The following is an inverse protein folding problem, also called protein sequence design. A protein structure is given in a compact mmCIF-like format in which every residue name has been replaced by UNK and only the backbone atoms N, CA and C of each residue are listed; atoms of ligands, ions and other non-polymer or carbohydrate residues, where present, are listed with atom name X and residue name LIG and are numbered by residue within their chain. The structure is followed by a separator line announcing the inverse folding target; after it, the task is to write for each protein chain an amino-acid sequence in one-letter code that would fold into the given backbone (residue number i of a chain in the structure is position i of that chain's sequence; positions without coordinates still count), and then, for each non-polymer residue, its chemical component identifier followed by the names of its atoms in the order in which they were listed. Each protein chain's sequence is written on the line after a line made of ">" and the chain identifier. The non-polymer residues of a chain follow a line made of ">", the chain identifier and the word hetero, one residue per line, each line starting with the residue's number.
data_IF_759765507416
#
_entry.id   IF_759765507416
#
_cell.length_a   1.000
_cell.length_b   1.000
_cell.length_c   1.000
_cell.angle_alpha   90.00
_cell.angle_beta   90.00
_cell.angle_gamma   90.00
#
_symmetry.space_group_name_H-M   'P 1'
#
loop_
_entity.id
_entity.type
_entity.pdbx_description
1 polymer ?
#
# COMPACT_ATOMS: atom_id res chain seq x y z
N UNK A 1 -22.57 -9.38 -30.77
CA UNK A 1 -21.29 -9.26 -31.29
C UNK A 1 -20.80 -7.85 -31.89
N UNK A 2 -19.87 -6.94 -30.87
CA UNK A 2 -19.63 -5.82 -31.16
C UNK A 2 -18.78 -5.95 -32.44
N UNK A 3 -18.78 -4.69 -33.51
CA UNK A 3 -17.61 -4.69 -34.12
C UNK A 3 -16.15 -4.93 -34.36
N UNK A 4 -14.94 -4.82 -34.12
CA UNK A 4 -13.63 -4.55 -34.24
C UNK A 4 -13.48 -3.40 -33.72
N UNK A 5 -13.55 -2.57 -33.05
CA UNK A 5 -13.04 -1.13 -32.92
C UNK A 5 -13.80 -0.13 -32.79
N UNK A 6 -14.83 -0.66 -31.71
CA UNK A 6 -15.21 0.12 -31.02
C UNK A 6 -14.84 -0.25 -29.56
N UNK A 7 -14.17 1.23 -29.08
CA UNK A 7 -14.10 1.29 -27.48
C UNK A 7 -15.27 1.37 -26.99
N UNK A 8 -15.89 0.56 -25.89
CA UNK A 8 -16.85 0.42 -25.06
C UNK A 8 -17.49 1.91 -24.88
N UNK A 9 -18.36 2.95 -24.78
CA UNK A 9 -18.52 4.00 -24.27
C UNK A 9 -18.24 3.96 -22.41
N UNK A 10 -18.19 2.64 -22.26
CA UNK A 10 -18.27 2.54 -20.40
C UNK A 10 -16.24 1.85 -20.33
N UNK A 11 -15.36 1.95 -19.34
CA UNK A 11 -14.42 1.75 -19.14
C UNK A 11 -14.99 0.23 -18.91
N UNK A 12 -13.91 -0.85 -18.93
CA UNK A 12 -14.14 -2.43 -18.87
C UNK A 12 -12.88 -2.12 -17.76
N UNK A 13 -13.80 -2.21 -16.37
CA UNK A 13 -14.01 -2.35 -14.99
C UNK A 13 -12.77 -3.37 -14.26
N UNK A 14 -13.13 -4.63 -15.37
CA UNK A 14 -12.56 -5.91 -14.72
C UNK A 14 -11.01 -5.69 -15.54
N UNK A 15 -10.69 -5.42 -16.73
CA UNK A 15 -9.37 -5.07 -17.52
C UNK A 15 -8.43 -4.14 -16.31
N UNK A 16 -9.95 -2.81 -16.32
CA UNK A 16 -8.66 -1.79 -15.65
C UNK A 16 -8.51 -2.36 -14.12
N UNK A 17 -8.70 -3.06 -13.85
CA UNK A 17 -8.90 -3.56 -11.75
C UNK A 17 -7.63 -4.68 -12.41
N UNK A 18 -7.41 -5.68 -12.91
CA UNK A 18 -6.03 -6.15 -13.77
C UNK A 18 -5.04 -4.72 -13.53
N UNK A 19 -5.15 -4.32 -14.64
CA UNK A 19 -4.15 -2.80 -14.96
C UNK A 19 -3.85 -2.13 -13.72
N UNK A 20 -4.37 -2.08 -12.90
CA UNK A 20 -4.04 -1.48 -11.21
C UNK A 20 -3.92 -1.91 -10.50
N UNK A 21 -3.83 -3.59 -10.54
CA UNK A 21 -3.02 -4.87 -9.91
C UNK A 21 -1.45 -5.23 -10.10
N UNK A 22 -1.22 -4.88 -11.86
CA UNK A 22 -0.47 -4.77 -12.10
C UNK A 22 1.01 -3.55 -11.88
N UNK A 23 0.29 -2.46 -11.98
CA UNK A 23 0.72 -1.05 -11.44
C UNK A 23 1.68 -1.09 -10.00
N UNK A 24 0.53 -2.38 -9.11
CA UNK A 24 -0.10 -1.67 -7.19
C UNK A 24 1.47 -2.76 -7.69
N UNK A 25 1.61 -3.56 -7.62
CA UNK A 25 2.31 -4.79 -7.45
C UNK A 25 3.51 -4.80 -8.21
N UNK A 26 3.61 -4.30 -9.15
CA UNK A 26 4.70 -4.50 -9.87
C UNK A 26 5.45 -3.22 -9.32
N UNK A 27 4.90 -2.12 -8.67
CA UNK A 27 5.80 -1.20 -7.66
C UNK A 27 6.37 -1.41 -6.76
N UNK A 28 6.07 -2.41 -5.80
CA UNK A 28 6.99 -2.87 -4.47
C UNK A 28 8.31 -3.82 -5.18
N UNK A 29 9.27 -3.50 -4.09
CA UNK A 29 10.31 -3.99 -4.17
C UNK A 29 10.84 -5.19 -2.76
N UNK A 30 10.62 -5.98 -3.70
CA UNK A 30 10.79 -7.21 -2.33
C UNK A 30 12.12 -7.35 -1.62
N UNK A 31 12.78 -6.38 -2.04
CA UNK A 31 14.38 -6.50 -1.42
C UNK A 31 14.41 -5.45 -0.35
N UNK A 32 13.24 -4.95 -0.62
CA UNK A 32 12.95 -3.30 0.56
C UNK A 32 11.88 -3.54 1.21
N UNK A 33 11.70 -4.87 1.87
CA UNK A 33 10.90 -5.12 2.74
C UNK A 33 9.27 -4.72 2.07
N UNK A 34 9.18 -5.13 0.76
CA UNK A 34 8.07 -5.17 -0.24
C UNK A 34 7.51 -3.32 -0.07
N UNK A 35 8.43 -2.34 -0.37
CA UNK A 35 8.37 -0.98 0.02
C UNK A 35 7.91 -0.51 -1.18
N UNK A 36 7.52 0.37 -1.78
CA UNK A 36 6.83 0.82 -3.22
C UNK A 36 8.00 1.42 -3.80
N UNK A 37 8.12 1.55 -5.19
CA UNK A 37 8.83 2.77 -5.84
C UNK A 37 7.65 3.87 -6.09
N UNK A 38 8.07 4.74 -5.46
CA UNK A 38 6.49 5.99 -5.92
C UNK A 38 6.67 6.77 -6.42
N UNK A 39 7.72 7.04 -7.04
CA UNK A 39 8.17 8.15 -8.69
C UNK A 39 8.35 7.60 -9.82
N UNK A 40 7.61 7.51 -10.61
CA UNK A 40 7.83 7.09 -11.93
C UNK A 40 8.52 8.36 -12.87
N UNK A 41 9.60 8.55 -13.28
CA UNK A 41 10.11 9.47 -13.94
C UNK A 41 10.27 8.72 -15.51
N UNK A 42 9.64 9.11 -16.65
CA UNK A 42 9.37 8.80 -17.67
C UNK A 42 9.78 9.17 -18.78
N UNK A 43 9.84 11.01 -18.24
CA UNK A 43 10.48 11.95 -19.01
C UNK A 43 12.34 12.07 -19.08
N UNK A 44 12.25 10.67 -19.31
CA UNK A 44 14.23 10.70 -19.14
C UNK A 44 14.48 9.30 -20.06
N UNK A 45 15.82 9.14 -20.26
CA UNK A 45 16.40 7.92 -21.21
C UNK A 45 17.52 7.19 -20.43
N UNK A 46 17.43 6.15 -19.89
CA UNK A 46 16.36 5.07 -19.29
C UNK A 46 15.36 5.86 -18.46
N UNK A 47 14.48 5.78 -18.53
CA UNK A 47 13.14 5.96 -17.50
C UNK A 47 13.48 4.94 -16.32
N UNK A 48 13.01 5.71 -15.03
CA UNK A 48 13.33 5.22 -13.46
C UNK A 48 12.42 5.45 -12.90
N UNK A 49 12.28 4.18 -11.89
CA UNK A 49 11.27 4.62 -10.52
C UNK A 49 12.56 4.59 -9.42
N UNK A 50 11.84 5.26 -8.30
CA UNK A 50 12.23 5.53 -7.07
C UNK A 50 11.64 5.92 -5.54
N UNK A 51 12.21 5.08 -4.98
CA UNK A 51 11.84 4.69 -3.38
C UNK A 51 12.20 6.20 -3.39
N UNK A 52 10.33 7.00 -2.15
CA UNK A 52 10.43 8.09 -1.53
C UNK A 52 10.38 8.23 0.11
N UNK A 53 10.40 9.11 0.66
CA UNK A 53 10.21 9.37 2.22
C UNK A 53 8.46 9.21 2.51
N UNK A 54 8.14 8.89 3.46
CA UNK A 54 6.99 8.42 3.82
C UNK A 54 5.98 7.97 3.36
N UNK A 55 6.05 6.76 2.74
CA UNK A 55 5.01 6.13 1.73
C UNK A 55 5.14 4.44 2.20
N UNK A 56 5.13 4.01 2.80
CA UNK A 56 5.44 3.10 3.85
C UNK A 56 4.23 3.74 4.84
N UNK A 57 4.10 4.38 5.80
CA UNK A 57 3.07 4.92 6.80
C UNK A 57 1.83 5.90 5.53
N UNK A 58 2.22 6.58 4.62
CA UNK A 58 1.58 7.66 3.77
C UNK A 58 0.53 6.84 2.75
N UNK A 59 1.50 5.72 2.17
CA UNK A 59 0.91 5.54 0.91
C UNK A 59 0.64 3.87 0.54
N UNK A 60 1.41 3.07 0.98
CA UNK A 60 0.84 1.31 1.29
C UNK A 60 -0.33 0.92 1.86
N UNK A 61 -0.44 1.40 2.98
CA UNK A 61 -2.16 1.34 3.73
C UNK A 61 -2.99 1.23 2.54
N UNK A 62 -2.93 1.69 1.57
CA UNK A 62 -4.16 2.46 0.27
C UNK A 62 -4.07 0.96 -0.36
N UNK A 63 -2.82 0.28 -0.14
CA UNK A 63 -2.74 -0.97 -0.65
C UNK A 63 -3.34 -2.22 -0.73
N UNK A 64 -3.26 -2.33 0.95
CA UNK A 64 -3.91 -2.83 1.56
C UNK A 64 -5.30 -3.13 1.63
N UNK A 65 -5.89 -1.67 1.51
CA UNK A 65 -7.29 -1.63 1.22
C UNK A 65 -7.76 -1.67 -0.18
N UNK A 66 -7.04 -1.31 -1.62
CA UNK A 66 -7.37 -1.36 -2.49
C UNK A 66 -7.18 -3.00 -3.43
N UNK A 67 -6.40 -3.72 -2.64
CA UNK A 67 -6.05 -4.71 -3.27
C UNK A 67 -7.15 -6.06 -3.23
N UNK A 68 -7.98 -5.95 -2.08
CA UNK A 68 -8.87 -7.20 -2.32
C UNK A 68 -10.24 -6.76 -2.91
N UNK A 69 -10.15 -5.49 -3.13
CA UNK A 69 -11.72 -4.63 -4.06
C UNK A 69 -10.64 -4.72 -5.29
N UNK A 70 -9.39 -4.88 -6.12
CA UNK A 70 -8.96 -5.25 -6.84
C UNK A 70 -9.25 -6.46 -7.33
N UNK A 71 -9.14 -7.11 -6.46
CA UNK A 71 -9.17 -8.64 -6.31
C UNK A 71 -10.43 -9.25 -6.59
N UNK A 72 -11.73 -8.41 -6.16
CA UNK A 72 -13.10 -9.00 -6.12
C UNK A 72 -13.65 -8.52 -7.69
N UNK A 73 -13.17 -7.22 -8.35
CA UNK A 73 -13.85 -7.03 -9.43
C UNK A 73 -13.01 -7.09 -10.75
N UNK A 74 -11.88 -7.72 -10.72
CA UNK A 74 -10.82 -8.58 -11.66
C UNK A 74 -11.15 -9.24 -11.84
N UNK A 75 -11.40 -10.44 -11.24
CA UNK A 75 -10.96 -12.19 -10.53
C UNK A 75 -9.74 -12.33 -11.02
N UNK A 76 -8.29 -11.46 -10.96
CA UNK A 76 -7.29 -11.42 -11.46
C UNK A 76 -6.27 -12.65 -10.13
N UNK A 77 -6.02 -13.40 -10.92
CA UNK A 77 -4.46 -14.53 -9.48
C UNK A 77 -3.48 -14.09 -9.76
N UNK A 78 -2.97 -12.67 -10.60
CA UNK A 78 -1.93 -12.27 -11.05
C UNK A 78 -1.00 -11.71 -9.71
N UNK A 79 0.64 -12.32 -9.70
CA UNK A 79 1.25 -12.09 -8.83
C UNK A 79 0.85 -11.93 -6.97
N UNK A 80 0.11 -13.34 -6.78
CA UNK A 80 -0.13 -13.43 -5.31
C UNK A 80 1.21 -13.83 -4.58
N UNK A 81 2.17 -14.30 -4.74
CA UNK A 81 3.04 -14.22 -3.90
C UNK A 81 3.89 -13.22 -3.64
N UNK A 82 3.60 -12.00 -4.25
CA UNK A 82 3.90 -10.64 -4.31
C UNK A 82 3.49 -9.95 -3.57
N UNK A 83 1.98 -10.49 -3.70
CA UNK A 83 0.23 -9.22 -2.47
C UNK A 83 0.74 -10.04 -1.10
N UNK A 84 1.29 -11.61 -1.31
CA UNK A 84 1.46 -12.07 -0.05
C UNK A 84 2.60 -11.15 0.77
N UNK A 85 3.32 -11.67 0.06
CA UNK A 85 4.55 -11.12 0.92
C UNK A 85 4.81 -9.04 1.42
N UNK A 86 3.95 -8.96 1.11
CA UNK A 86 3.58 -7.33 0.55
C UNK A 86 2.53 -7.44 2.10
N UNK A 87 1.60 -7.98 2.66
CA UNK A 87 0.68 -8.32 3.25
C UNK A 87 1.61 -8.24 4.76
N UNK A 88 2.54 -9.79 4.41
CA UNK A 88 3.21 -9.91 5.43
C UNK A 88 3.98 -8.81 6.57
N UNK A 89 4.42 -8.19 5.12
CA UNK A 89 5.81 -6.76 5.78
C UNK A 89 4.82 -5.51 6.33
N UNK A 90 3.44 -5.64 5.69
CA UNK A 90 2.98 -4.47 6.37
C UNK A 90 2.40 -4.88 7.78
N UNK A 91 1.76 -5.75 7.92
CA UNK A 91 1.54 -6.91 9.14
C UNK A 91 2.49 -6.83 9.81
N UNK A 92 3.53 -7.12 9.63
CA UNK A 92 5.17 -6.90 10.98
C UNK A 92 5.43 -5.43 11.39
N UNK A 93 4.71 -4.69 10.04
CA UNK A 93 5.46 -3.06 10.69
C UNK A 93 4.40 -2.78 12.22
N UNK A 94 3.05 -3.28 11.68
CA UNK A 94 2.16 -2.92 12.90
C UNK A 94 2.03 -4.00 13.54
N UNK A 95 3.09 -4.54 14.03
CA UNK A 95 2.85 -5.78 15.06
C UNK A 95 3.13 -4.94 16.19
N UNK A 96 3.59 -4.15 16.57
CA UNK A 96 4.39 -3.36 17.96
C UNK A 96 2.88 -2.81 18.79
N UNK A 97 2.07 -1.82 17.62
CA UNK A 97 1.18 -1.47 18.28
C UNK A 97 -0.22 -1.67 17.83
N UNK A 98 0.00 -1.69 16.39
CA UNK A 98 -0.92 -2.13 15.29
C UNK A 98 -0.49 -0.72 15.02
N UNK A 99 0.08 0.30 14.78
CA UNK A 99 0.08 1.97 13.59
C UNK A 99 1.22 0.86 12.33
N UNK A 100 1.12 1.54 11.40
CA UNK A 100 2.43 1.44 10.51
C UNK A 100 2.87 2.83 10.53
N UNK A 101 4.32 2.37 10.66
CA UNK A 101 5.45 3.40 10.54
C UNK A 101 6.32 3.80 9.44
N UNK A 102 6.52 4.51 9.07
CA UNK A 102 7.74 4.54 8.24
C UNK A 102 9.31 4.95 9.20
N UNK A 103 9.44 3.47 9.42
CA UNK A 103 11.22 3.29 10.52
C UNK A 103 12.10 3.76 9.32
N UNK A 104 12.76 4.82 10.98
CA UNK A 104 14.28 5.64 10.40
C UNK A 104 15.34 4.13 10.52
N UNK A 105 15.42 3.67 9.07
CA UNK A 105 16.46 2.39 9.54
C UNK A 105 17.79 2.58 8.19
N UNK A 106 18.92 2.69 8.70
CA UNK A 106 20.39 2.57 7.20
C UNK A 106 19.24 1.81 6.13
N UNK A 107 18.97 1.08 6.29
CA UNK A 107 18.34 0.24 5.01
C UNK A 107 17.56 1.13 3.85
N UNK A 108 17.02 2.26 4.77
CA UNK A 108 15.78 3.42 4.32
C UNK A 108 16.05 4.35 3.83
N UNK A 109 17.50 4.96 3.03
CA UNK A 109 18.34 6.15 3.20
C UNK A 109 17.22 6.94 2.21
N UNK A 110 16.54 6.45 1.70
CA UNK A 110 15.44 7.86 1.13
C UNK A 110 14.50 8.00 2.38
N UNK A 111 14.16 8.04 3.67
CA UNK A 111 13.56 8.11 4.60
C UNK A 111 13.98 9.27 5.41
N UNK A 112 13.88 10.78 4.41
CA UNK A 112 13.94 11.81 5.07
C UNK A 112 13.53 12.67 5.43
N UNK A 113 12.34 12.52 6.25
CA UNK A 113 11.29 13.15 6.76
C UNK A 113 10.10 13.99 6.32
N UNK A 114 9.50 14.60 6.66
CA UNK A 114 7.85 15.10 6.14
C UNK A 114 8.28 16.56 5.24
N UNK A 115 9.14 16.91 5.47
CA UNK A 115 10.18 18.40 4.53
C UNK A 115 10.55 17.82 3.13
N UNK A 116 10.32 18.09 2.01
CA UNK A 116 10.56 18.55 0.49
C UNK A 116 12.21 18.61 1.00
N UNK A 117 13.36 17.77 1.51
CA UNK A 117 14.48 18.47 0.89
C UNK A 117 15.72 18.46 2.30
N UNK A 118 15.15 18.63 3.38
CA UNK A 118 16.00 18.72 4.45
C UNK A 118 16.04 17.37 5.41
N UNK A 119 17.24 16.55 4.91
CA UNK A 119 17.33 15.46 6.37
C UNK A 119 17.71 15.71 7.79
N UNK A 120 16.76 16.47 8.42
CA UNK A 120 16.99 17.38 9.84
C UNK A 120 15.75 15.63 10.80
N UNK A 121 14.87 15.01 10.23
CA UNK A 121 13.83 14.65 10.69
C UNK A 121 14.56 12.84 10.56
N UNK A 122 15.21 12.23 11.62
CA UNK A 122 15.30 10.86 11.48
C UNK A 122 15.04 10.36 12.73
N UNK A 123 13.57 10.24 12.35
CA UNK A 123 12.95 9.30 13.68
C UNK A 123 11.66 8.77 12.62
N UNK A 124 11.41 7.32 13.53
CA UNK A 124 9.91 6.72 13.21
C UNK A 124 8.94 7.78 13.08
N UNK A 125 8.06 7.81 12.34
CA UNK A 125 6.69 8.45 12.28
C UNK A 125 5.63 7.49 11.93
N UNK A 126 4.72 7.64 12.09
CA UNK A 126 3.22 7.11 11.56
C UNK A 126 2.41 8.07 11.23
N UNK A 127 1.81 8.24 9.73
CA UNK A 127 0.87 9.22 9.41
C UNK A 127 -0.54 8.69 10.03
N UNK A 128 -1.29 9.33 10.21
CA UNK A 128 -2.86 9.27 11.07
C UNK A 128 -3.33 9.12 9.72
N UNK A 129 -3.15 9.62 8.53
CA UNK A 129 -4.40 9.43 7.52
C UNK A 129 -4.03 8.36 6.63
N UNK A 130 -2.76 7.54 6.53
CA UNK A 130 -2.72 6.17 6.04
C UNK A 130 -3.33 5.00 7.12
N UNK A 131 -3.06 5.70 8.79
CA UNK A 131 -3.35 4.28 9.14
C UNK A 131 -4.94 4.33 9.70
N UNK A 132 -5.43 5.59 9.31
CA UNK A 132 -7.28 4.91 9.42
C UNK A 132 -7.30 4.44 8.15
N UNK A 133 -6.30 4.23 6.94
CA UNK A 133 -6.78 3.41 5.38
C UNK A 133 -6.62 2.32 5.71
N UNK A 134 -5.35 1.94 6.61
CA UNK A 134 -5.25 0.19 7.20
C UNK A 134 -5.79 -0.10 8.09
N UNK A 135 -6.50 0.79 8.85
CA UNK A 135 -7.65 -0.08 9.54
C UNK A 135 -9.15 -0.47 8.17
N UNK A 136 -9.75 0.32 6.96
CA UNK A 136 -10.52 0.41 6.16
C UNK A 136 -9.94 -0.89 5.02
N UNK A 137 -9.01 -1.45 5.16
CA UNK A 137 -8.28 -2.20 4.56
C UNK A 137 -8.35 -3.52 5.24
N UNK A 138 -7.75 -3.48 6.39
CA UNK A 138 -8.15 -4.66 7.70
C UNK A 138 -10.13 -5.00 7.51
N UNK A 139 -10.52 -4.15 7.70
CA UNK A 139 -11.92 -4.66 7.39
C UNK A 139 -12.73 -5.43 6.12
N UNK A 140 -12.14 -5.03 5.00
CA UNK A 140 -12.11 -5.31 3.71
C UNK A 140 -11.53 -6.27 3.51
N UNK A 141 -10.41 -6.90 4.45
CA UNK A 141 -10.36 -8.60 4.37
C UNK A 141 -11.21 -9.02 5.77
N UNK A 142 -10.94 -8.60 6.58
CA UNK A 142 -12.48 -9.33 7.47
C UNK A 142 -13.69 -9.82 6.52
N UNK A 143 -14.20 -8.97 5.08
CA UNK A 143 -15.40 -9.21 4.77
C UNK A 143 -15.28 -10.22 4.30
N UNK A 144 -13.97 -10.42 3.64
CA UNK A 144 -14.06 -11.31 2.12
C UNK A 144 -13.70 -12.92 2.67
N UNK A 145 -12.09 -12.40 3.75
CA UNK A 145 -11.98 -13.68 4.25
C UNK A 145 -12.84 -14.55 5.53
N UNK A 146 -13.59 -13.66 6.24
CA UNK A 146 -14.50 -13.96 7.38
C UNK A 146 -13.58 -14.39 8.68
N UNK A 147 -12.24 -14.05 8.55
CA UNK A 147 -11.46 -14.29 9.59
C UNK A 147 -11.36 -12.56 10.45
N UNK A 148 -11.97 -13.17 11.75
CA UNK A 148 -11.78 -12.14 13.24
C UNK A 148 -10.42 -11.48 13.15
N UNK A 149 -9.56 -12.34 12.58
CA UNK A 149 -7.86 -11.83 12.98
C UNK A 149 -7.68 -10.73 12.84
N UNK A 150 -8.40 -10.16 11.21
CA UNK A 150 -8.39 -8.76 10.74
C UNK A 150 -9.15 -7.52 11.43
N UNK A 151 -10.13 -8.04 12.12
CA UNK A 151 -10.84 -7.18 12.81
C UNK A 151 -9.98 -6.74 14.25
N UNK A 152 -9.34 -7.96 14.68
CA UNK A 152 -8.61 -7.79 15.93
C UNK A 152 -7.76 -6.61 15.58
N UNK A 153 -6.91 -6.79 14.72
CA UNK A 153 -6.15 -6.10 14.39
C UNK A 153 -6.18 -4.54 13.83
N UNK A 154 -7.87 -4.61 13.50
CA UNK A 154 -8.42 -3.55 12.98
C UNK A 154 -8.44 -2.28 13.94
N UNK A 155 -9.09 -3.14 14.98
CA UNK A 155 -9.08 -2.43 16.48
C UNK A 155 -8.33 -2.03 17.47
N UNK A 156 -7.04 -2.94 17.02
CA UNK A 156 -5.60 -2.71 18.22
C UNK A 156 -5.21 -1.12 17.18
N UNK A 157 -5.07 -1.22 16.16
CA UNK A 157 -5.14 -0.07 15.38
C UNK A 157 -5.87 1.59 15.77
N UNK A 158 -7.37 1.55 15.76
CA UNK A 158 -8.46 2.30 16.62
C UNK A 158 -7.61 2.49 17.60
N UNK A 159 -7.82 1.86 18.36
CA UNK A 159 -7.61 1.97 19.95
C UNK A 159 -6.22 2.45 19.82
N UNK A 160 -5.41 2.50 19.09
CA UNK A 160 -4.14 3.12 19.29
C UNK A 160 -3.46 4.76 19.15
N UNK A 161 -4.59 4.83 17.78
CA UNK A 161 -4.98 5.98 17.07
C UNK A 161 -5.66 7.35 18.57
N UNK A 162 -6.65 6.75 18.54
CA UNK A 162 -7.20 7.23 19.79
C UNK A 162 -6.41 7.34 20.91
N UNK A 163 -5.41 6.61 21.71
CA UNK A 163 -4.78 7.22 22.65
C UNK A 163 -3.70 8.50 22.26
N UNK A 164 -3.26 8.61 21.05
CA UNK A 164 -2.77 9.45 20.11
C UNK A 164 -3.40 10.71 20.06
N UNK A 165 -4.88 10.57 20.26
CA UNK A 165 -5.59 12.12 19.71
C UNK A 165 -5.68 13.16 20.48
N UNK A 166 -4.49 13.20 22.14
CA UNK A 166 -4.87 14.39 23.04
C UNK A 166 -4.42 15.62 22.84
#
# INVERSE_FOLDING_TARGET
>A
MTAPGQVPDTLDLADHGRLAINGMLGSLDPAADYECTFLSILDVHPAYMLHWSTMVSGVMPKYVEALPLLRQMSGSGQDRDIEQGFIEAMLKNAEEDGLIYDRATEKRPWNVGVYYGKADWNEDYANMAGNGRFITGLLYWHQITGDDVWLKRARRTAERMLALAI
#
